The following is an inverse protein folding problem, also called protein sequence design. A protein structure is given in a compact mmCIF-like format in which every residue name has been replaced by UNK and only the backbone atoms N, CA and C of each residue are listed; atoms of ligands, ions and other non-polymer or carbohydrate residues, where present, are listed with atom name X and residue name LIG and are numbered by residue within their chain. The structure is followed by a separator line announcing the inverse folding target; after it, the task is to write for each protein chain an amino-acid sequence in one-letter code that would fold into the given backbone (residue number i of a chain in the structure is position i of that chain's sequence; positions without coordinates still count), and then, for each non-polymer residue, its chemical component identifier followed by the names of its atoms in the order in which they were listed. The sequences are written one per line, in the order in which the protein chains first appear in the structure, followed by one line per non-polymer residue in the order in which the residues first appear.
data_IF_008049684463
#
_entry.id   IF_008049684463
#
_cell.length_a   1.000
_cell.length_b   1.000
_cell.length_c   1.000
_cell.angle_alpha   90.00
_cell.angle_beta   90.00
_cell.angle_gamma   90.00
#
_symmetry.space_group_name_H-M   'P 1'
#
loop_
_entity.id
_entity.type
_entity.pdbx_description
1 polymer ?
#
# COMPACT_ATOMS: atom_id res chain seq x y z
N UNK A 1 -3.15 -43.98 -40.43
CA UNK A 1 -2.29 -42.58 -39.80
C UNK A 1 -3.37 -41.71 -39.26
N UNK A 2 -2.81 -40.94 -38.26
CA UNK A 2 -4.48 -40.00 -37.79
C UNK A 2 -4.31 -38.45 -38.30
N UNK A 3 -5.45 -37.89 -38.35
CA UNK A 3 -5.49 -36.91 -38.45
C UNK A 3 -5.03 -35.31 -37.56
N UNK A 4 -4.80 -34.63 -37.66
CA UNK A 4 -4.76 -32.98 -37.19
C UNK A 4 -3.83 -31.71 -36.95
N UNK A 5 -4.03 -31.15 -37.86
CA UNK A 5 -3.39 -29.83 -37.87
C UNK A 5 -3.56 -29.00 -37.11
N UNK A 6 -3.44 -28.44 -36.26
CA UNK A 6 -3.87 -27.29 -34.83
C UNK A 6 -3.28 -26.13 -35.69
N UNK A 7 -3.80 -25.32 -36.07
CA UNK A 7 -3.55 -24.16 -36.28
C UNK A 7 -4.44 -22.99 -35.22
N UNK A 8 -4.60 -22.79 -34.21
CA UNK A 8 -5.18 -21.51 -33.87
C UNK A 8 -4.81 -21.29 -32.56
N UNK A 9 -3.73 -20.30 -32.41
CA UNK A 9 -4.12 -19.24 -30.76
C UNK A 9 -3.74 -17.76 -30.88
N UNK A 10 -4.03 -16.90 -32.03
CA UNK A 10 -3.62 -15.72 -32.43
C UNK A 10 -3.83 -15.33 -30.83
N UNK A 11 -2.83 -14.79 -29.84
CA UNK A 11 -2.98 -14.06 -28.44
C UNK A 11 -2.72 -12.74 -29.21
N UNK A 12 -3.85 -12.06 -29.51
CA UNK A 12 -3.86 -10.73 -29.49
C UNK A 12 -4.54 -9.66 -28.66
N UNK A 13 -3.33 -10.16 -27.02
CA UNK A 13 -3.87 -9.42 -26.18
C UNK A 13 -3.05 -7.68 -26.02
N UNK A 14 -3.98 -6.92 -26.58
CA UNK A 14 -3.78 -5.39 -26.79
C UNK A 14 -2.64 -4.89 -25.78
N UNK A 15 -1.40 -4.34 -26.17
CA UNK A 15 -1.14 -2.59 -26.03
C UNK A 15 -1.61 -2.12 -24.50
N UNK A 16 -1.14 -2.63 -23.56
CA UNK A 16 -0.98 -1.89 -22.22
C UNK A 16 -0.56 -0.05 -22.58
N UNK A 17 -1.88 0.97 -23.13
CA UNK A 17 -1.91 2.03 -23.13
C UNK A 17 -2.04 2.86 -21.69
N UNK A 18 -0.75 3.06 -20.69
CA UNK A 18 -1.21 3.60 -20.22
C UNK A 18 -0.73 5.09 -20.13
N UNK A 19 -1.49 6.01 -21.33
CA UNK A 19 -1.07 7.06 -21.83
C UNK A 19 -2.37 8.33 -21.13
N UNK A 20 -2.37 8.46 -19.70
CA UNK A 20 -2.72 9.39 -19.31
C UNK A 20 -2.04 10.17 -18.01
N UNK A 21 -1.50 11.27 -18.46
CA UNK A 21 -1.02 11.93 -17.85
C UNK A 21 -1.90 12.93 -16.88
N UNK A 22 -1.47 13.41 -15.55
CA UNK A 22 -2.03 14.73 -15.14
C UNK A 22 -3.82 14.28 -14.68
N UNK A 23 -4.12 13.78 -14.20
CA UNK A 23 -5.47 14.20 -13.20
C UNK A 23 -5.17 13.67 -11.75
N UNK A 24 -4.98 14.56 -10.57
CA UNK A 24 -5.02 14.17 -9.46
C UNK A 24 -6.27 13.05 -9.39
N UNK A 25 -5.78 11.66 -8.85
CA UNK A 25 -7.17 10.47 -9.10
C UNK A 25 -8.04 10.45 -7.92
N UNK A 26 -9.17 11.36 -8.47
CA UNK A 26 -10.23 11.32 -7.44
C UNK A 26 -10.62 10.56 -6.40
N UNK A 27 -10.50 10.63 -5.17
CA UNK A 27 -11.00 9.93 -4.19
C UNK A 27 -9.74 8.86 -3.94
N UNK A 28 -8.65 9.58 -3.64
CA UNK A 28 -7.34 9.06 -3.02
C UNK A 28 -6.86 8.21 -2.85
N UNK A 29 -6.81 7.47 -4.27
CA UNK A 29 -6.43 6.14 -4.89
C UNK A 29 -4.72 6.51 -4.43
N UNK A 30 -4.17 7.80 -4.53
CA UNK A 30 -2.96 7.62 -4.79
C UNK A 30 -2.37 6.92 -2.91
N UNK A 31 -3.08 6.58 -2.07
CA UNK A 31 -2.80 6.40 -0.95
C UNK A 31 -2.41 4.51 -1.08
N UNK A 32 -3.22 4.30 -1.88
CA UNK A 32 -3.42 2.51 -1.57
C UNK A 32 -2.06 1.72 -2.09
N UNK A 33 -2.21 1.29 -1.61
CA UNK A 33 -0.51 -0.44 -1.69
C UNK A 33 0.07 -0.25 -0.48
N UNK A 34 1.22 -0.30 -0.64
CA UNK A 34 2.30 -0.92 0.27
C UNK A 34 3.03 0.45 0.25
N UNK A 35 3.71 0.51 1.70
CA UNK A 35 4.33 1.53 2.42
C UNK A 35 5.38 0.79 3.12
N UNK A 36 6.57 1.72 3.39
CA UNK A 36 7.63 1.43 4.15
C UNK A 36 7.98 2.47 4.75
N UNK A 37 8.28 2.39 6.25
CA UNK A 37 8.95 3.50 6.93
C UNK A 37 10.67 3.65 6.93
N UNK A 38 11.10 5.01 6.66
CA UNK A 38 12.29 5.34 6.42
C UNK A 38 13.79 4.70 7.57
N UNK A 39 12.63 3.83 8.66
CA UNK A 39 13.79 3.31 9.35
C UNK A 39 14.33 2.06 9.17
N UNK A 40 15.70 2.13 9.29
CA UNK A 40 16.60 1.26 9.20
C UNK A 40 16.89 -0.11 9.77
N UNK A 41 16.29 0.22 11.03
CA UNK A 41 16.77 -1.31 11.89
C UNK A 41 15.02 -1.57 12.12
N UNK A 42 14.03 -0.72 12.47
CA UNK A 42 12.80 -1.54 12.88
C UNK A 42 11.53 -0.52 12.07
N UNK A 43 11.49 -1.29 10.25
CA UNK A 43 10.55 -0.39 9.60
C UNK A 43 9.09 -0.89 10.15
N UNK A 44 8.73 0.06 9.84
CA UNK A 44 6.92 0.19 10.04
C UNK A 44 6.63 -0.39 8.23
N UNK A 45 5.61 -1.39 8.28
CA UNK A 45 5.06 -1.59 7.39
C UNK A 45 3.65 -1.33 6.92
N UNK A 46 3.29 -0.72 5.93
CA UNK A 46 1.77 -0.44 5.96
C UNK A 46 1.02 -0.84 4.56
N UNK A 47 -0.20 -1.08 4.62
CA UNK A 47 -0.70 -1.37 3.44
C UNK A 47 -2.16 -1.06 3.47
N UNK A 48 -2.68 0.21 2.49
CA UNK A 48 -3.70 0.54 2.23
C UNK A 48 -4.94 -0.19 1.74
N UNK A 49 -6.16 -0.21 1.53
CA UNK A 49 -6.86 -0.98 0.99
C UNK A 49 -8.23 0.03 0.82
N UNK A 50 -9.21 -0.06 0.00
CA UNK A 50 -10.21 -0.08 -0.14
C UNK A 50 -10.92 -0.63 0.28
N UNK A 51 -12.31 0.11 1.41
CA UNK A 51 -13.23 -0.03 2.04
C UNK A 51 -14.62 0.12 2.14
N UNK A 52 -15.39 -0.05 0.78
CA UNK A 52 -15.96 0.71 0.22
C UNK A 52 -16.03 1.99 0.56
N UNK A 53 -16.44 3.31 0.55
CA UNK A 53 -16.36 4.66 0.35
C UNK A 53 -15.20 4.93 1.51
N UNK A 54 -14.48 4.14 2.22
CA UNK A 54 -13.58 4.30 2.61
C UNK A 54 -12.22 3.70 2.78
N UNK A 55 -11.10 3.48 3.75
CA UNK A 55 -9.67 2.94 3.62
C UNK A 55 -9.83 2.01 4.44
N UNK A 56 -9.08 1.16 4.46
CA UNK A 56 -8.17 -0.01 5.48
C UNK A 56 -7.02 1.02 5.57
N UNK A 57 -6.88 0.80 6.40
CA UNK A 57 -5.08 1.22 7.06
C UNK A 57 -4.69 0.36 8.00
N UNK A 58 -4.01 -0.80 7.57
CA UNK A 58 -2.81 -1.38 8.21
C UNK A 58 -1.85 -1.38 8.77
N UNK A 59 -1.42 -1.29 9.36
CA UNK A 59 0.09 -1.16 9.92
C UNK A 59 0.74 -2.18 11.17
N UNK A 60 1.76 -2.44 10.17
CA UNK A 60 2.56 -3.54 11.04
C UNK A 60 3.86 -3.08 11.59
N UNK A 61 3.71 -2.32 13.01
CA UNK A 61 4.83 -2.01 14.07
C UNK A 61 5.53 -2.81 15.30
N UNK A 62 6.62 -2.14 15.11
CA UNK A 62 7.14 -3.04 16.89
C UNK A 62 6.63 -2.01 17.85
N UNK A 63 6.24 -2.81 18.56
CA UNK A 63 5.31 -2.41 20.44
C UNK A 63 6.27 -1.55 20.90
N UNK A 64 6.55 -0.30 21.27
CA UNK A 64 7.33 0.49 21.80
C UNK A 64 7.60 -0.29 23.07
N UNK A 65 6.95 -0.86 23.36
CA UNK A 65 7.09 -1.45 25.73
C UNK A 65 7.40 -2.96 25.63
N UNK A 66 7.87 -3.50 24.12
CA UNK A 66 8.84 -4.91 24.01
C UNK A 66 7.79 -5.71 23.30
N UNK A 67 8.08 -6.81 22.94
CA UNK A 67 7.26 -7.74 21.82
C UNK A 67 7.68 -7.12 20.78
N UNK A 68 7.57 -8.43 19.92
CA UNK A 68 7.79 -8.06 18.12
C UNK A 68 7.03 -7.18 17.73
N UNK A 69 6.90 -7.36 16.55
CA UNK A 69 6.44 -6.71 15.43
C UNK A 69 4.43 -7.01 15.80
N UNK A 70 3.47 -6.13 16.09
CA UNK A 70 1.96 -6.33 15.91
C UNK A 70 1.40 -5.85 15.02
N UNK A 71 0.70 -6.00 14.86
CA UNK A 71 -0.77 -5.34 13.12
C UNK A 71 -1.33 -4.46 14.18
N UNK A 72 -2.06 -3.17 13.56
CA UNK A 72 -3.46 -2.97 13.78
C UNK A 72 -4.06 -2.67 12.53
N UNK A 73 -5.32 -2.51 12.55
CA UNK A 73 -6.32 -2.40 11.64
C UNK A 73 -6.70 -0.86 12.12
N UNK A 74 -6.61 0.19 11.24
CA UNK A 74 -7.17 1.62 11.66
C UNK A 74 -8.14 1.65 9.87
N UNK A 75 -9.54 2.16 11.18
CA UNK A 75 -10.20 3.21 9.86
C UNK A 75 -9.22 3.77 8.87
N UNK A 76 -9.58 4.00 7.95
CA UNK A 76 -8.91 5.47 7.35
C UNK A 76 -10.22 6.72 6.33
N UNK A 77 -10.20 7.81 6.38
CA UNK A 77 -11.06 8.59 5.47
C UNK A 77 -10.36 9.26 4.99
N UNK A 78 -10.67 9.57 4.09
CA UNK A 78 -10.32 11.41 3.27
C UNK A 78 -10.64 12.25 4.25
N UNK A 79 -9.99 12.93 3.95
CA UNK A 79 -10.19 14.61 4.64
C UNK A 79 -10.46 15.46 4.14
N UNK A 80 -11.03 16.45 3.99
CA UNK A 80 -11.66 17.60 2.96
C UNK A 80 -10.79 18.17 2.19
N UNK A 81 -9.67 17.53 2.04
CA UNK A 81 -8.34 17.90 1.30
C UNK A 81 -8.20 16.40 0.47
N UNK A 82 -7.62 16.46 -0.66
CA UNK A 82 -7.72 14.96 -1.72
C UNK A 82 -6.17 14.33 -0.84
N UNK A 83 -5.56 15.33 -0.37
CA UNK A 83 -4.13 14.87 0.17
C UNK A 83 -4.19 14.55 1.18
N UNK A 84 -5.01 14.44 2.37
CA UNK A 84 -5.02 13.52 3.67
C UNK A 84 -5.37 12.74 3.89
N UNK A 85 -5.52 11.26 4.58
CA UNK A 85 -5.95 10.37 5.19
C UNK A 85 -6.27 10.69 6.41
N UNK A 86 -7.35 10.71 7.17
CA UNK A 86 -7.29 10.64 8.66
C UNK A 86 -7.51 9.02 8.90
N UNK A 87 -6.61 8.60 9.92
CA UNK A 87 -6.84 7.12 10.22
C UNK A 87 -6.52 7.72 11.43
N UNK A 88 -7.47 7.30 12.72
CA UNK A 88 -7.64 7.61 14.17
C UNK A 88 -7.70 9.11 14.34
N UNK A 89 -6.91 9.24 15.42
CA UNK A 89 -6.49 10.23 15.45
C UNK A 89 -4.99 11.52 14.47
N UNK A 90 -4.75 10.13 13.90
CA UNK A 90 -3.86 10.35 13.06
C UNK A 90 -4.15 11.37 11.87
N UNK A 91 -3.26 12.33 10.73
CA UNK A 91 -3.47 12.79 9.27
C UNK A 91 -2.12 12.48 8.65
N UNK A 92 -2.28 11.54 7.65
CA UNK A 92 -1.20 11.09 6.96
C UNK A 92 -1.61 12.03 5.76
N UNK A 93 -0.60 12.64 5.60
CA UNK A 93 -0.31 13.55 4.06
C UNK A 93 0.10 12.66 2.89
N UNK A 94 -0.05 12.89 1.76
CA UNK A 94 0.43 12.30 0.78
C UNK A 94 1.49 13.53 0.00
N UNK A 95 3.11 13.10 -0.14
CA UNK A 95 3.46 13.95 -0.69
C UNK A 95 3.97 13.44 -2.54
N UNK A 96 3.27 14.10 -3.40
CA UNK A 96 3.35 13.89 -5.17
C UNK A 96 4.66 13.86 -5.60
N UNK A 97 5.55 14.82 -5.22
CA UNK A 97 6.68 15.22 -5.81
C UNK A 97 7.59 13.87 -4.97
N UNK A 98 7.37 13.34 -3.95
CA UNK A 98 8.52 12.30 -3.50
C UNK A 98 7.83 11.14 -3.85
N UNK A 99 6.25 10.81 -3.81
CA UNK A 99 5.61 9.77 -3.70
C UNK A 99 6.23 9.00 -2.21
N UNK A 100 5.76 9.75 -1.15
CA UNK A 100 5.57 9.05 -0.13
C UNK A 100 4.60 9.80 0.91
N UNK A 101 4.40 9.20 1.97
CA UNK A 101 3.13 9.30 2.73
C UNK A 101 3.99 10.12 4.37
N UNK A 102 3.17 10.93 4.59
CA UNK A 102 3.70 11.64 6.41
C UNK A 102 3.16 11.68 7.02
N UNK A 103 3.37 11.07 8.39
CA UNK A 103 2.18 10.88 9.94
C UNK A 103 3.60 11.74 10.50
N UNK A 104 3.62 13.22 11.08
CA UNK A 104 4.05 13.52 12.06
C UNK A 104 5.78 13.10 11.47
N UNK A 105 6.60 12.73 12.38
CA UNK A 105 7.88 12.59 12.27
C UNK A 105 8.15 11.19 11.63
N UNK A 106 6.94 10.36 10.99
CA UNK A 106 6.85 8.69 9.90
C UNK A 106 6.82 9.95 8.77
N UNK A 107 8.52 8.48 8.00
CA UNK A 107 7.90 9.18 6.46
C UNK A 107 7.90 7.48 6.20
N UNK A 108 6.94 7.38 5.06
CA UNK A 108 6.80 6.00 4.34
C UNK A 108 6.60 6.51 2.58
N UNK A 109 8.07 5.48 2.03
CA UNK A 109 8.18 5.23 1.00
C UNK A 109 7.20 4.45 0.28
N UNK A 110 6.62 4.06 -1.30
CA UNK A 110 6.00 2.86 -1.58
C UNK A 110 7.26 1.73 -1.64
N UNK A 111 6.44 0.43 -1.86
CA UNK A 111 7.06 -0.85 -0.99
C UNK A 111 6.38 -2.07 -1.79
N UNK A 112 6.99 -2.92 -2.20
CA UNK A 112 6.01 -3.99 -2.55
C UNK A 112 5.30 -4.89 -1.85
N UNK A 113 4.62 -6.24 -2.10
CA UNK A 113 4.10 -6.42 -1.15
C UNK A 113 4.88 -7.89 -0.61
N UNK A 114 5.85 -8.15 -1.42
CA UNK A 114 7.19 -8.81 -0.66
C UNK A 114 7.92 -8.16 0.35
N UNK A 115 8.11 -7.16 0.32
CA UNK A 115 8.71 -6.26 1.26
C UNK A 115 7.65 -5.74 2.41
N UNK A 116 6.25 -5.42 2.57
CA UNK A 116 5.65 -5.78 3.64
C UNK A 116 5.73 -7.23 4.19
N UNK A 117 5.52 -8.36 3.09
CA UNK A 117 5.29 -9.65 4.22
C UNK A 117 6.30 -9.97 4.79
N UNK A 118 7.73 -9.54 4.71
CA UNK A 118 8.96 -10.21 5.39
C UNK A 118 8.90 -9.48 6.23
N UNK A 119 7.89 -8.31 6.60
CA UNK A 119 7.96 -7.48 7.82
C UNK A 119 7.17 -8.14 8.87
N UNK A 120 6.13 -8.12 8.37
CA UNK A 120 4.63 -8.87 8.94
C UNK A 120 4.76 -9.93 9.09
N UNK A 121 5.12 -10.76 8.57
CA UNK A 121 5.86 -12.34 8.97
C UNK A 121 6.01 -12.65 10.36
N UNK A 122 7.24 -11.18 10.97
CA UNK A 122 7.79 -11.43 11.85
C UNK A 122 6.73 -11.00 13.48
N UNK A 123 5.64 -10.64 13.01
CA UNK A 123 4.43 -10.37 14.50
C UNK A 123 4.21 -12.19 14.43
N UNK A 124 3.92 -12.78 13.58
CA UNK A 124 3.38 -14.14 13.96
C UNK A 124 5.08 -15.17 14.17
N UNK A 125 6.21 -14.87 14.66
CA UNK A 125 6.97 -15.57 15.19
C UNK A 125 7.77 -15.43 16.30
N UNK A 126 6.87 -14.61 17.18
CA UNK A 126 6.93 -14.39 18.59
C UNK A 126 6.21 -15.67 19.68
N UNK A 127 7.14 -16.56 20.14
CA UNK A 127 6.54 -18.02 20.88
C UNK A 127 5.93 -16.55 22.32
#
# INVERSE_FOLDING_TARGET
MNRRHFITAASATALLSFLTGCKTEPGGEKFLGYWKSDSKYDPDVIHITRNGDSFLFTVVAKNPFGGGYQTHNLPGKLDDSDNILAVGDKRIAYDESSDLIISGQMKAHRSTEAEYQAIAQQDSNTP
#
